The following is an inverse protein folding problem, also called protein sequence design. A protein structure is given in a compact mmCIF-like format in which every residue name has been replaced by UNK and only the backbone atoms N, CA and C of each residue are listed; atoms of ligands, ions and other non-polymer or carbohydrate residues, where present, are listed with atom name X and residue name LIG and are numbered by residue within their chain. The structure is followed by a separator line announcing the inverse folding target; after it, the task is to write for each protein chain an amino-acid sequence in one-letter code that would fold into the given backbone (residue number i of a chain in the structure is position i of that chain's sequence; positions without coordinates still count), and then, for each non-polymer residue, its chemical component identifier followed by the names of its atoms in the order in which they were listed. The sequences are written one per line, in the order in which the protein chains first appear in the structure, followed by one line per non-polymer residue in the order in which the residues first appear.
data_IF_776480982444
#
_entry.id   IF_776480982444
#
_cell.length_a   1.000
_cell.length_b   1.000
_cell.length_c   1.000
_cell.angle_alpha   90.00
_cell.angle_beta   90.00
_cell.angle_gamma   90.00
#
_symmetry.space_group_name_H-M   'P 1'
#
loop_
_entity.id
_entity.type
_entity.pdbx_description
1 polymer ?
#
# COMPACT_ATOMS: atom_id res chain seq x y z
N UNK A 1 18.85 0.41 6.81
CA UNK A 1 18.41 -0.45 8.18
C UNK A 1 17.81 0.96 9.14
N UNK A 2 16.63 1.16 8.37
CA UNK A 2 16.07 2.17 9.55
C UNK A 2 14.81 1.89 9.49
N UNK A 3 14.25 1.68 10.62
CA UNK A 3 12.47 1.61 11.10
C UNK A 3 12.13 2.83 11.06
N UNK A 4 10.98 3.60 10.03
CA UNK A 4 10.40 5.11 9.66
C UNK A 4 9.32 5.02 10.60
N UNK A 5 8.67 3.83 11.74
CA UNK A 5 7.50 3.94 12.27
C UNK A 5 8.10 4.37 13.40
N UNK A 6 8.70 3.91 14.20
CA UNK A 6 9.73 3.91 15.42
C UNK A 6 10.64 4.93 15.51
N UNK A 7 11.00 5.43 14.26
CA UNK A 7 12.36 6.38 14.21
C UNK A 7 13.71 5.93 15.17
N UNK A 8 14.43 4.56 14.22
CA UNK A 8 15.57 3.70 14.76
C UNK A 8 15.85 2.82 14.10
N UNK A 9 17.32 2.62 13.97
CA UNK A 9 17.33 1.79 13.42
C UNK A 9 17.11 0.49 13.47
N UNK A 10 17.65 -0.62 12.80
CA UNK A 10 16.86 -2.07 12.63
C UNK A 10 18.55 -2.46 13.04
N UNK A 11 19.08 -3.44 13.93
CA UNK A 11 20.47 -3.55 14.62
C UNK A 11 19.88 -5.20 14.16
N UNK A 12 19.00 -5.81 14.55
CA UNK A 12 18.81 -7.18 14.66
C UNK A 12 17.83 -7.82 13.76
N UNK A 13 18.32 -9.34 13.78
CA UNK A 13 17.12 -10.21 12.99
C UNK A 13 17.72 -9.69 11.38
N UNK A 14 16.85 -10.37 10.38
CA UNK A 14 16.74 -10.59 8.99
C UNK A 14 17.38 -9.34 8.12
N UNK A 15 16.11 -8.41 8.89
CA UNK A 15 16.47 -6.84 8.16
C UNK A 15 17.40 -5.94 8.75
N UNK A 16 18.32 -6.77 9.24
CA UNK A 16 19.34 -5.75 9.63
C UNK A 16 20.55 -5.92 9.15
N UNK A 17 20.86 -7.33 8.36
CA UNK A 17 21.66 -7.67 6.90
C UNK A 17 21.07 -7.01 5.41
N UNK A 18 19.75 -7.23 5.19
CA UNK A 18 19.23 -7.81 3.92
C UNK A 18 19.23 -5.92 3.19
N UNK A 19 19.83 -6.15 2.12
CA UNK A 19 19.63 -5.20 1.10
C UNK A 19 17.80 -5.16 0.60
N UNK A 20 17.73 -3.48 0.41
CA UNK A 20 16.22 -3.36 -0.42
C UNK A 20 15.91 -3.90 -1.25
N UNK A 21 16.70 -4.40 -2.62
CA UNK A 21 16.54 -5.22 -3.51
C UNK A 21 16.04 -6.52 -2.96
N UNK A 22 16.74 -7.14 -2.21
CA UNK A 22 16.32 -8.82 -1.55
C UNK A 22 14.53 -8.38 -0.56
N UNK A 23 14.75 -7.44 0.54
CA UNK A 23 13.53 -7.29 0.93
C UNK A 23 12.14 -7.04 -0.08
N UNK A 24 12.70 -6.25 -1.50
CA UNK A 24 11.86 -6.07 -2.41
C UNK A 24 11.54 -7.01 -3.33
N UNK A 25 12.28 -8.24 -3.00
CA UNK A 25 11.90 -9.49 -4.40
C UNK A 25 11.38 -10.31 -3.26
N UNK A 26 11.55 -10.58 -2.05
CA UNK A 26 10.89 -11.17 -1.10
C UNK A 26 9.16 -10.66 -1.14
N UNK A 27 8.91 -9.50 -0.76
CA UNK A 27 7.62 -8.90 -0.46
C UNK A 27 6.70 -8.73 -2.09
N UNK A 28 7.69 -8.72 -3.20
CA UNK A 28 7.16 -9.41 -4.51
C UNK A 28 6.56 -10.86 -4.28
N UNK A 29 7.12 -11.77 -4.13
CA UNK A 29 7.17 -13.08 -4.18
C UNK A 29 6.18 -13.99 -3.22
N UNK A 30 6.27 -12.94 -1.78
CA UNK A 30 5.23 -12.85 -1.03
C UNK A 30 3.50 -12.72 -1.17
N UNK A 31 3.27 -11.53 -2.33
CA UNK A 31 2.43 -11.09 -2.79
C UNK A 31 2.03 -11.80 -3.84
N UNK A 32 2.59 -12.53 -4.98
CA UNK A 32 2.16 -13.63 -5.79
C UNK A 32 1.49 -14.82 -4.77
N UNK A 33 2.11 -15.12 -3.99
CA UNK A 33 1.59 -16.52 -3.26
C UNK A 33 0.21 -15.84 -2.62
N UNK A 34 -0.19 -14.92 -2.26
CA UNK A 34 -1.63 -14.26 -1.38
C UNK A 34 -2.35 -14.34 -2.56
N UNK A 35 -2.13 -13.64 -3.84
CA UNK A 35 -2.86 -13.76 -4.90
C UNK A 35 -3.43 -14.83 -5.45
N UNK A 36 -2.45 -16.09 -5.57
CA UNK A 36 -2.46 -17.08 -6.23
C UNK A 36 -3.88 -18.01 -5.46
N UNK A 37 -3.47 -17.81 -4.01
CA UNK A 37 -4.12 -19.24 -2.48
C UNK A 37 -5.79 -18.65 -1.83
N UNK A 38 -5.69 -17.39 -1.86
CA UNK A 38 -6.63 -16.77 -0.92
C UNK A 38 -7.70 -15.49 -1.35
N UNK A 39 -7.00 -14.60 -2.18
CA UNK A 39 -7.91 -13.31 -2.62
C UNK A 39 -8.06 -12.78 -3.62
N UNK A 40 -8.68 -13.74 -4.86
CA UNK A 40 -9.15 -13.35 -5.93
C UNK A 40 -10.48 -12.75 -5.76
N UNK A 41 -11.37 -13.35 -4.94
CA UNK A 41 -12.82 -13.08 -4.92
C UNK A 41 -12.50 -11.50 -4.12
N UNK A 42 -11.61 -11.18 -3.47
CA UNK A 42 -11.58 -9.76 -2.70
C UNK A 42 -10.88 -8.44 -3.68
N UNK A 43 -9.85 -9.17 -4.37
CA UNK A 43 -9.87 -8.23 -5.44
C UNK A 43 -10.81 -8.13 -6.55
N UNK A 44 -11.58 -9.10 -6.89
CA UNK A 44 -12.69 -8.58 -7.62
C UNK A 44 -13.47 -7.62 -7.13
N UNK A 45 -14.06 -7.80 -5.73
CA UNK A 45 -14.76 -6.73 -4.89
C UNK A 45 -13.81 -5.43 -5.19
N UNK A 46 -12.48 -5.33 -4.76
CA UNK A 46 -12.07 -3.76 -5.09
C UNK A 46 -12.57 -2.97 -6.66
N UNK A 47 -11.91 -3.89 -7.25
CA UNK A 47 -12.11 -3.80 -8.79
C UNK A 47 -13.64 -2.68 -9.52
N UNK A 48 -15.05 -3.78 -8.54
CA UNK A 48 -16.04 -3.26 -8.16
C UNK A 48 -15.82 -1.61 -8.06
N UNK A 49 -15.33 -1.12 -6.91
CA UNK A 49 -15.34 0.59 -6.33
C UNK A 49 -15.17 1.21 -7.60
N UNK A 50 -16.13 2.94 -7.47
CA UNK A 50 -15.98 3.42 -8.44
C UNK A 50 -14.09 4.41 -8.41
N UNK A 51 -13.48 4.56 -7.35
CA UNK A 51 -11.93 4.35 -7.31
C UNK A 51 -11.04 3.64 -8.50
N UNK A 52 -11.67 2.18 -8.69
CA UNK A 52 -10.75 1.75 -9.60
C UNK A 52 -10.41 2.02 -11.31
N UNK A 53 -11.50 2.65 -11.35
CA UNK A 53 -11.42 3.59 -13.14
C UNK A 53 -10.44 4.42 -13.28
N UNK A 54 -9.87 4.94 -12.30
CA UNK A 54 -8.61 5.39 -12.19
C UNK A 54 -7.52 5.56 -11.09
N UNK A 55 -7.14 4.23 -10.77
CA UNK A 55 -5.90 3.74 -10.28
C UNK A 55 -5.04 4.37 -11.28
N UNK A 56 -4.88 4.08 -12.59
CA UNK A 56 -3.66 3.93 -13.66
C UNK A 56 -3.23 5.72 -13.62
N UNK A 57 -4.54 6.60 -13.56
CA UNK A 57 -4.42 7.81 -13.68
C UNK A 57 -3.94 8.96 -12.20
N UNK A 58 -4.51 7.79 -11.00
CA UNK A 58 -3.71 8.68 -9.91
C UNK A 58 -2.22 7.86 -9.74
N UNK A 59 -2.08 7.03 -10.13
CA UNK A 59 -0.77 6.36 -10.03
C UNK A 59 0.39 7.36 -10.40
N UNK A 60 -0.47 7.91 -11.96
CA UNK A 60 1.10 8.48 -12.77
C UNK A 60 0.62 10.25 -12.23
N UNK A 61 -0.18 10.44 -11.55
CA UNK A 61 -0.06 11.70 -11.00
C UNK A 61 0.70 11.56 -9.65
N UNK A 62 0.70 10.85 -8.84
CA UNK A 62 1.59 10.49 -7.69
C UNK A 62 3.18 10.67 -7.77
N UNK A 63 3.33 9.78 -9.40
CA UNK A 63 4.57 9.99 -9.62
C UNK A 63 5.14 10.99 -10.69
N UNK A 64 4.67 12.04 -11.37
CA UNK A 64 4.62 12.94 -11.47
C UNK A 64 4.37 14.74 -10.50
N UNK A 65 3.92 14.10 -9.85
CA UNK A 65 3.96 15.57 -8.55
C UNK A 65 3.80 15.10 -6.92
N UNK A 66 4.72 16.59 -6.06
CA UNK A 66 5.13 15.79 -5.19
C UNK A 66 3.44 16.55 -3.83
N UNK A 67 2.82 17.33 -4.88
CA UNK A 67 1.30 16.91 -4.14
C UNK A 67 0.37 17.07 -5.15
N UNK A 68 -0.87 16.16 -4.74
CA UNK A 68 -1.97 15.75 -5.33
C UNK A 68 -3.37 15.86 -4.67
N UNK A 69 -4.74 16.51 -5.34
CA UNK A 69 -5.88 16.61 -4.62
C UNK A 69 -6.65 15.56 -5.09
N UNK A 70 -7.36 14.50 -4.55
CA UNK A 70 -8.24 13.86 -4.79
C UNK A 70 -9.66 13.84 -4.03
N UNK A 71 -10.51 14.60 -5.47
CA UNK A 71 -11.64 14.89 -5.03
C UNK A 71 -12.83 13.39 -5.30
N UNK A 72 -13.74 12.49 -4.51
CA UNK A 72 -14.42 11.76 -5.32
C UNK A 72 -16.08 11.70 -4.08
N UNK A 73 -16.72 11.10 -4.72
CA UNK A 73 -18.16 10.68 -3.53
C UNK A 73 -17.43 9.89 -2.63
N UNK A 74 -18.51 10.43 -1.09
CA UNK A 74 -18.18 9.40 0.07
C UNK A 74 -18.93 7.67 -0.62
N UNK A 75 -17.84 6.34 0.13
CA UNK A 75 -18.26 5.37 -0.62
C UNK A 75 -16.95 5.11 -1.95
N UNK A 76 -17.43 6.00 -2.62
CA UNK A 76 -16.23 5.78 -3.82
C UNK A 76 -14.87 4.80 -3.68
N UNK A 77 -14.33 4.46 -2.52
CA UNK A 77 -13.05 3.81 -1.92
C UNK A 77 -12.14 4.53 -1.98
N UNK A 78 -11.90 5.51 -1.73
CA UNK A 78 -10.59 6.74 -1.84
C UNK A 78 -9.67 5.84 -0.81
N UNK A 79 -10.12 5.97 0.73
CA UNK A 79 -9.74 5.70 1.82
C UNK A 79 -8.95 4.26 1.86
N UNK A 80 -9.75 3.43 1.36
CA UNK A 80 -9.42 2.03 1.70
C UNK A 80 -8.31 1.69 0.34
N UNK A 81 -8.69 1.77 -0.60
CA UNK A 81 -8.25 1.33 -1.94
C UNK A 81 -6.27 2.51 -2.95
N UNK A 82 -6.38 3.97 -2.83
CA UNK A 82 -5.26 4.67 -2.93
C UNK A 82 -4.14 3.94 -1.89
N UNK A 83 -3.93 3.98 -0.75
CA UNK A 83 -3.33 3.81 -0.49
C UNK A 83 -2.67 2.53 -0.53
N UNK A 84 -3.31 1.41 -0.81
CA UNK A 84 -3.55 -0.02 -1.24
C UNK A 84 -2.31 0.14 -2.42
N UNK A 85 -3.23 1.08 -3.71
CA UNK A 85 -2.38 0.91 -5.54
C UNK A 85 -1.06 1.29 -4.84
N UNK A 86 -0.67 2.46 -4.23
CA UNK A 86 0.60 2.61 -4.03
C UNK A 86 1.82 1.98 -3.41
N UNK A 87 1.05 1.06 -2.46
CA UNK A 87 2.17 -0.20 -2.25
C UNK A 87 2.16 -0.89 -3.05
N UNK A 88 1.06 -1.43 -3.87
CA UNK A 88 0.99 -2.62 -4.68
C UNK A 88 1.74 -2.33 -6.20
N UNK A 89 1.48 -1.11 -6.91
CA UNK A 89 2.76 -0.68 -7.57
C UNK A 89 3.93 -0.65 -7.28
N UNK A 90 4.12 -0.35 -5.36
CA UNK A 90 5.43 -0.37 -5.60
C UNK A 90 5.92 -1.61 -5.23
N UNK A 91 5.48 -2.87 -5.12
CA UNK A 91 5.49 -4.34 -4.61
C UNK A 91 5.86 -4.71 -6.13
N UNK A 92 5.20 -4.44 -7.36
CA UNK A 92 4.95 -5.03 -8.57
C UNK A 92 6.37 -4.43 -9.05
N UNK A 93 6.70 -3.46 -9.23
CA UNK A 93 8.16 -2.86 -10.05
C UNK A 93 9.47 -2.58 -8.90
N UNK A 94 9.51 -4.06 -7.96
CA UNK A 94 10.45 -4.13 -7.12
C UNK A 94 10.95 -3.34 -6.56
N UNK A 95 10.18 -2.41 -5.24
CA UNK A 95 10.28 -1.15 -5.03
C UNK A 95 9.65 -1.06 -3.79
N UNK A 96 9.02 -2.04 -3.36
CA UNK A 96 8.15 -2.69 -1.80
C UNK A 96 8.81 -1.89 -0.84
N UNK A 97 10.33 -2.37 -0.93
CA UNK A 97 11.13 -1.78 0.37
C UNK A 97 10.99 -0.28 0.44
N UNK A 98 11.42 0.10 -0.82
CA UNK A 98 11.29 1.65 -0.88
C UNK A 98 10.38 2.36 -0.21
N UNK A 99 8.76 1.82 -0.08
CA UNK A 99 7.65 2.78 -0.30
C UNK A 99 7.01 1.93 1.60
N UNK A 100 7.03 4.00 1.56
CA UNK A 100 6.09 3.64 2.90
C UNK A 100 4.74 4.67 3.26
N UNK A 101 3.67 4.20 3.49
CA UNK A 101 2.58 4.98 3.30
C UNK A 101 2.15 5.47 4.51
N UNK A 102 1.66 6.80 4.80
CA UNK A 102 1.45 7.54 6.05
C UNK A 102 0.23 7.53 5.83
N UNK A 103 -1.17 7.48 6.44
CA UNK A 103 -2.62 7.66 6.57
C UNK A 103 -3.39 8.20 7.77
N UNK A 104 -3.78 9.63 7.56
CA UNK A 104 -4.06 10.36 8.66
C UNK A 104 -5.60 10.21 8.40
N UNK A 105 -6.29 10.03 9.78
CA UNK A 105 -7.81 10.02 9.86
C UNK A 105 -8.22 11.11 11.08
N UNK A 106 -9.18 11.86 11.02
CA UNK A 106 -9.79 12.84 11.52
C UNK A 106 -10.06 12.15 13.08
N UNK A 107 -10.55 11.08 13.20
CA UNK A 107 -11.32 10.52 14.26
C UNK A 107 -10.35 9.19 14.73
N UNK A 108 -10.03 8.90 16.02
CA UNK A 108 -8.92 7.82 15.94
C UNK A 108 -10.27 5.98 15.59
N UNK A 109 -11.42 6.21 15.76
CA UNK A 109 -12.08 4.99 15.04
C UNK A 109 -12.06 4.63 14.35
N UNK A 110 -12.20 5.69 12.70
CA UNK A 110 -12.02 6.05 11.72
C UNK A 110 -9.98 4.92 11.24
N UNK A 111 -9.44 5.77 11.85
CA UNK A 111 -8.01 5.29 12.12
C UNK A 111 -8.10 3.71 12.57
N UNK A 112 -8.66 2.90 13.44
CA UNK A 112 -8.73 2.25 13.41
C UNK A 112 -9.32 0.84 12.96
N UNK A 113 -10.70 1.14 12.57
CA UNK A 113 -11.47 0.71 11.48
C UNK A 113 -11.27 0.23 10.20
N UNK A 114 -10.41 1.45 9.25
CA UNK A 114 -9.40 1.45 7.93
C UNK A 114 -8.40 0.37 8.45
N UNK A 115 -7.87 0.34 9.20
CA UNK A 115 -6.29 -0.66 9.45
C UNK A 115 -7.02 -1.61 9.60
N UNK A 116 -7.91 -2.35 10.02
CA UNK A 116 -8.44 -3.53 10.25
C UNK A 116 -9.12 -4.22 8.76
N UNK A 117 -9.66 -2.96 8.44
CA UNK A 117 -10.61 -3.45 7.11
C UNK A 117 -9.56 -3.49 5.74
N UNK A 118 -8.03 -2.40 5.99
CA UNK A 118 -7.35 -3.17 4.53
C UNK A 118 -5.92 -4.08 5.15
N UNK A 119 -5.86 -4.90 6.24
CA UNK A 119 -4.97 -5.61 7.07
C UNK A 119 -4.94 -6.96 6.25
N UNK A 120 -6.02 -7.66 5.16
CA UNK A 120 -6.01 -8.51 4.62
C UNK A 120 -5.49 -9.03 3.64
#
# INVERSE_FOLDING_TARGET
NWNPWIASNIDEGPLATATMESISEDLRHAEQSKIENELKCRLQERQNLPVFTYQQQILEQIKKNNVILIRGATGCGKTTQIPQYIIDDAIQHNQGAYCNVVVTQPRRISAISIAERVSW
#
